data_IF_316423108826
#
_entry.id   IF_316423108826
#
_cell.length_a   1.000
_cell.length_b   1.000
_cell.length_c   1.000
_cell.angle_alpha   90.00
_cell.angle_beta   90.00
_cell.angle_gamma   90.00
#
_symmetry.space_group_name_H-M   'P 1'
#
loop_
_entity.id
_entity.type
_entity.pdbx_description
1 polymer ?
#
# COMPACT_ATOMS: atom_id res chain seq x y z
N UNK A 1 1.44 2.32 -15.69
CA UNK A 1 1.69 3.90 -15.20
C UNK A 1 0.66 3.92 -13.62
N UNK A 2 1.23 4.77 -12.75
CA UNK A 2 0.79 5.19 -11.79
C UNK A 2 -0.36 5.93 -11.73
N UNK A 3 -1.59 6.21 -11.07
CA UNK A 3 -2.47 7.48 -11.33
C UNK A 3 -3.56 7.44 -10.09
N UNK A 4 -3.58 8.83 -9.82
CA UNK A 4 -3.81 8.94 -8.07
C UNK A 4 -4.70 10.35 -8.66
N UNK A 5 -6.37 9.84 -9.09
CA UNK A 5 -7.37 10.61 -9.56
C UNK A 5 -8.66 10.69 -8.39
N UNK A 6 -8.52 9.53 -7.63
CA UNK A 6 -9.68 9.29 -6.51
C UNK A 6 -8.54 8.36 -5.32
N UNK A 7 -8.12 9.12 -4.31
CA UNK A 7 -6.99 8.34 -2.73
C UNK A 7 -8.26 7.69 -2.64
N UNK A 8 -9.47 7.92 -2.18
CA UNK A 8 -9.90 6.78 -1.26
C UNK A 8 -10.81 5.87 -2.55
N UNK A 9 -10.51 4.71 -2.48
CA UNK A 9 -11.37 3.83 -3.15
C UNK A 9 -12.40 2.49 -2.67
N UNK A 10 -12.20 2.57 -1.07
CA UNK A 10 -12.87 1.79 -0.19
C UNK A 10 -12.33 0.35 -0.53
N UNK A 11 -11.91 -0.22 -1.44
CA UNK A 11 -11.48 -1.62 -1.63
C UNK A 11 -10.92 -2.25 -0.63
N UNK A 12 -9.96 -1.59 0.30
CA UNK A 12 -9.43 -2.40 0.94
C UNK A 12 -10.09 -2.44 2.78
N UNK A 13 -11.28 -2.22 2.61
CA UNK A 13 -12.31 -1.89 4.13
C UNK A 13 -12.41 -3.01 4.79
N UNK A 14 -12.11 -4.11 3.92
CA UNK A 14 -12.17 -5.58 4.50
C UNK A 14 -10.94 -5.94 4.63
N UNK A 15 -9.82 -5.24 5.24
CA UNK A 15 -8.87 -5.62 5.84
C UNK A 15 -7.96 -6.03 4.79
N UNK A 16 -8.06 -5.56 3.44
CA UNK A 16 -7.15 -6.40 2.26
C UNK A 16 -6.50 -5.26 1.36
N UNK A 17 -5.72 -5.99 0.50
CA UNK A 17 -4.79 -4.68 -0.60
C UNK A 17 -4.74 -5.14 -2.11
N UNK A 18 -4.70 -4.47 -2.75
CA UNK A 18 -3.97 -5.44 -4.45
C UNK A 18 -2.31 -4.84 -4.26
N UNK A 19 -1.86 -5.67 -4.45
CA UNK A 19 -0.51 -5.39 -5.10
C UNK A 19 -0.07 -5.24 -6.61
N UNK A 20 0.95 -4.67 -6.97
CA UNK A 20 1.34 -4.87 -7.98
C UNK A 20 0.87 -5.14 -9.44
N UNK A 21 0.66 -6.40 -8.97
CA UNK A 21 0.33 -7.12 -10.18
C UNK A 21 -1.01 -8.03 -9.72
N UNK A 22 -2.10 -7.25 -9.36
CA UNK A 22 -2.79 -7.24 -9.39
C UNK A 22 -3.62 -8.31 -8.36
N UNK A 23 -2.65 -9.10 -7.54
CA UNK A 23 -2.85 -10.29 -6.83
C UNK A 23 -3.63 -9.28 -5.35
N UNK A 24 -4.30 -10.56 -4.31
CA UNK A 24 -5.03 -9.53 -3.02
C UNK A 24 -3.96 -10.46 -1.97
N UNK A 25 -4.16 -9.18 -1.17
CA UNK A 25 -3.00 -9.58 0.19
C UNK A 25 -3.89 -9.11 1.10
N UNK A 26 -3.71 -9.74 2.46
CA UNK A 26 -4.21 -9.33 3.92
C UNK A 26 -3.20 -8.11 4.05
N UNK A 27 -3.72 -6.88 4.79
CA UNK A 27 -3.02 -5.57 5.06
C UNK A 27 -1.64 -6.41 6.39
N UNK A 28 -1.94 -7.16 6.48
CA UNK A 28 -0.57 -7.67 8.02
C UNK A 28 0.13 -8.86 6.78
N UNK A 29 0.18 -9.01 5.57
CA UNK A 29 1.00 -9.75 5.05
C UNK A 29 2.40 -9.33 5.23
N UNK A 30 3.48 -10.17 5.17
CA UNK A 30 4.59 -9.79 5.47
C UNK A 30 5.15 -8.86 4.18
N UNK A 31 4.97 -8.60 3.16
CA UNK A 31 5.18 -8.07 1.85
C UNK A 31 4.71 -6.74 2.21
N UNK A 32 3.30 -6.74 2.73
CA UNK A 32 2.51 -4.99 2.84
C UNK A 32 3.45 -4.25 3.81
N UNK A 33 3.56 -4.89 5.05
CA UNK A 33 4.71 -4.34 5.42
C UNK A 33 5.68 -3.87 5.06
N UNK A 34 6.45 -4.58 4.32
CA UNK A 34 8.15 -4.29 3.88
C UNK A 34 7.91 -3.31 3.13
N UNK A 35 7.04 -2.72 2.31
CA UNK A 35 7.10 -1.87 1.72
C UNK A 35 6.74 -0.41 2.18
N UNK A 36 5.59 -0.93 3.37
CA UNK A 36 4.91 0.00 4.35
C UNK A 36 6.57 0.95 5.20
N UNK A 37 6.97 0.19 5.58
CA UNK A 37 8.36 0.67 6.17
C UNK A 37 9.18 1.31 5.28
N UNK A 38 9.38 1.13 4.23
CA UNK A 38 10.27 1.64 3.09
C UNK A 38 9.30 3.18 2.67
N UNK A 39 8.16 3.48 2.98
CA UNK A 39 7.34 4.19 3.01
C UNK A 39 7.37 5.05 3.68
N UNK A 40 7.87 4.75 5.17
CA UNK A 40 7.82 5.00 6.19
C UNK A 40 8.75 6.02 6.19
N UNK A 41 9.98 5.08 6.13
CA UNK A 41 11.77 5.86 5.52
C UNK A 41 11.33 6.53 4.90
N UNK A 42 11.48 6.92 4.00
CA UNK A 42 11.35 7.88 2.65
C UNK A 42 10.81 8.90 3.09
N UNK A 43 9.11 9.14 4.03
CA UNK A 43 9.08 10.30 4.83
C UNK A 43 9.73 11.12 5.42
N UNK A 44 10.46 9.60 6.69
CA UNK A 44 11.04 10.56 7.37
C UNK A 44 12.60 11.23 7.05
N UNK A 45 13.01 10.93 5.67
CA UNK A 45 13.85 11.42 4.84
C UNK A 45 13.89 13.15 4.48
N UNK A 46 12.50 12.75 4.29
CA UNK A 46 12.22 14.12 4.02
C UNK A 46 11.85 15.32 4.88
N UNK A 47 12.08 14.97 5.78
CA UNK A 47 11.84 16.01 7.36
C UNK A 47 12.87 17.08 7.44
#
# INVERSE_FOLDING_TARGET
MVHLTRIYTRTGDAGQTRLSDNSVARKTDPRVEAYGSVDELNSAIGV
#
